data_IF_602227563989
#
_entry.id   IF_602227563989
#
_cell.length_a   1.000
_cell.length_b   1.000
_cell.length_c   1.000
_cell.angle_alpha   90.00
_cell.angle_beta   90.00
_cell.angle_gamma   90.00
#
_symmetry.space_group_name_H-M   'P 1'
#
loop_
_entity.id
_entity.type
_entity.pdbx_description
1 polymer ?
#
# COMPACT_ATOMS: atom_id res chain seq x y z
N UNK A 1 66.15 29.41 -19.65
CA UNK A 1 66.03 28.18 -19.09
C UNK A 1 64.88 27.87 -18.06
N UNK A 2 63.73 28.94 -18.02
CA UNK A 2 62.86 28.85 -16.72
C UNK A 2 61.17 29.09 -17.35
N UNK A 3 61.22 28.54 -18.53
CA UNK A 3 59.71 28.57 -19.18
C UNK A 3 58.93 27.49 -18.95
N UNK A 4 59.47 26.08 -19.11
CA UNK A 4 58.95 24.95 -18.91
C UNK A 4 58.08 24.33 -17.72
N UNK A 5 58.71 25.40 -16.60
CA UNK A 5 57.70 25.18 -15.00
C UNK A 5 56.42 25.57 -15.14
N UNK A 6 56.50 26.85 -15.66
CA UNK A 6 55.08 27.58 -15.10
C UNK A 6 54.13 26.64 -16.00
N UNK A 7 54.14 26.39 -16.96
CA UNK A 7 53.38 25.69 -18.17
C UNK A 7 52.97 24.30 -17.23
N UNK A 8 53.28 23.58 -16.52
CA UNK A 8 52.97 22.51 -15.35
C UNK A 8 52.04 22.60 -14.71
N UNK A 9 52.43 23.87 -13.61
CA UNK A 9 51.60 24.48 -12.75
C UNK A 9 50.40 24.72 -13.16
N UNK A 10 49.96 24.85 -14.26
CA UNK A 10 48.97 25.09 -14.84
C UNK A 10 47.62 24.22 -15.40
N UNK A 11 48.22 22.90 -15.38
CA UNK A 11 47.70 22.02 -15.87
C UNK A 11 46.95 20.75 -14.91
N UNK A 12 47.80 21.52 -13.57
CA UNK A 12 46.97 20.64 -12.24
C UNK A 12 46.23 21.38 -11.63
N UNK A 13 46.15 22.97 -11.72
CA UNK A 13 44.78 23.35 -11.75
C UNK A 13 43.31 23.11 -11.89
N UNK A 14 43.09 22.20 -12.87
CA UNK A 14 42.03 21.84 -13.59
C UNK A 14 41.48 20.65 -13.35
N UNK A 15 42.58 19.84 -12.55
CA UNK A 15 42.11 18.49 -12.07
C UNK A 15 41.40 17.98 -10.81
N UNK A 16 40.62 19.30 -10.14
CA UNK A 16 40.57 19.59 -9.19
C UNK A 16 38.77 19.90 -8.25
N UNK A 17 38.08 19.73 -9.33
CA UNK A 17 36.31 19.78 -9.46
C UNK A 17 35.96 18.35 -9.22
N UNK A 18 35.50 17.94 -7.26
CA UNK A 18 34.89 16.48 -7.56
C UNK A 18 33.42 16.91 -8.36
N UNK A 19 33.32 15.95 -9.20
CA UNK A 19 31.81 16.18 -10.41
C UNK A 19 31.27 15.73 -9.20
N UNK A 20 30.36 15.77 -8.44
CA UNK A 20 29.06 16.22 -7.70
C UNK A 20 28.38 15.01 -8.22
N UNK A 21 27.65 13.83 -7.69
CA UNK A 21 27.33 13.06 -8.38
C UNK A 21 25.86 13.44 -8.65
N UNK A 22 25.28 13.24 -9.88
CA UNK A 22 24.32 14.22 -10.41
C UNK A 22 23.21 12.70 -9.78
N UNK A 23 22.93 12.94 -8.52
CA UNK A 23 21.10 12.45 -8.06
C UNK A 23 20.26 12.54 -9.16
N UNK A 24 20.24 11.50 -9.68
CA UNK A 24 19.14 11.09 -10.50
C UNK A 24 17.85 10.93 -9.85
N UNK A 25 17.58 12.39 -10.13
CA UNK A 25 15.93 11.88 -9.68
C UNK A 25 15.35 10.77 -9.72
N UNK A 26 14.83 10.17 -8.84
CA UNK A 26 14.26 8.68 -9.42
C UNK A 26 12.54 9.72 -9.10
N UNK A 27 11.86 10.12 -10.27
CA UNK A 27 10.48 10.79 -10.87
C UNK A 27 9.68 9.20 -10.37
N UNK A 28 9.46 9.10 -9.21
CA UNK A 28 8.72 8.02 -9.02
C UNK A 28 7.04 8.73 -9.22
N UNK A 29 6.53 7.15 -9.93
CA UNK A 29 4.74 7.96 -10.33
C UNK A 29 4.14 7.38 -9.09
N UNK A 30 3.22 8.44 -8.47
CA UNK A 30 2.63 9.14 -7.75
C UNK A 30 0.91 8.48 -7.76
N UNK A 31 1.08 8.40 -6.87
CA UNK A 31 -0.89 7.99 -7.26
C UNK A 31 -1.62 9.11 -5.92
N UNK A 32 -2.63 10.00 -6.76
CA UNK A 32 -3.27 10.62 -6.91
C UNK A 32 -4.66 10.31 -6.76
N UNK A 33 -5.82 11.32 -5.40
CA UNK A 33 -6.48 11.12 -5.51
C UNK A 33 -7.35 12.65 -6.20
N UNK A 34 -8.18 12.20 -7.07
CA UNK A 34 -9.18 13.82 -7.57
C UNK A 34 -10.09 14.23 -6.24
N UNK A 35 -10.52 15.43 -6.73
CA UNK A 35 -11.63 15.91 -5.77
C UNK A 35 -13.03 15.22 -6.29
N UNK A 36 -13.11 14.15 -7.46
CA UNK A 36 -14.40 13.17 -7.46
C UNK A 36 -14.28 12.27 -7.10
N UNK A 37 -12.75 11.70 -6.48
CA UNK A 37 -12.20 10.59 -5.93
C UNK A 37 -11.81 9.75 -6.62
N UNK A 38 -11.52 10.09 -7.69
CA UNK A 38 -10.96 8.95 -8.72
C UNK A 38 -9.36 8.83 -8.61
N UNK A 39 -8.83 7.81 -8.65
CA UNK A 39 -7.54 7.66 -8.75
C UNK A 39 -6.33 7.74 -9.82
N UNK A 40 -5.80 8.70 -10.05
CA UNK A 40 -4.79 9.29 -10.91
C UNK A 40 -3.02 8.70 -10.60
N UNK A 41 -3.01 7.99 -11.60
CA UNK A 41 -1.00 7.59 -11.49
C UNK A 41 -0.75 8.90 -12.30
N UNK A 42 0.56 9.61 -11.68
CA UNK A 42 1.06 10.73 -12.75
C UNK A 42 3.04 10.57 -12.06
N UNK A 43 3.49 11.20 -12.56
CA UNK A 43 4.73 11.89 -12.18
C UNK A 43 4.53 12.73 -12.17
N UNK A 44 4.18 13.61 -11.76
CA UNK A 44 3.40 15.30 -11.58
C UNK A 44 3.23 15.22 -10.14
N UNK A 45 3.80 16.40 -9.23
CA UNK A 45 2.94 16.29 -7.96
C UNK A 45 1.56 16.30 -7.92
N UNK A 46 0.53 15.65 -7.29
CA UNK A 46 -0.59 15.89 -7.12
C UNK A 46 -1.30 17.01 -7.01
N UNK A 47 -0.99 18.23 -6.74
CA UNK A 47 -1.18 19.21 -6.87
C UNK A 47 -1.06 19.84 -8.03
N UNK A 48 -0.48 19.79 -8.22
CA UNK A 48 0.16 20.55 -10.21
C UNK A 48 -1.38 19.87 -10.90
N UNK A 49 -2.13 19.18 -10.84
CA UNK A 49 -3.20 18.56 -10.90
C UNK A 49 -4.57 18.33 -10.82
N UNK A 50 -4.43 19.25 -9.59
CA UNK A 50 -5.52 19.22 -8.62
C UNK A 50 -6.19 18.45 -7.92
N UNK A 51 -5.39 17.38 -7.52
CA UNK A 51 -5.68 16.05 -6.81
C UNK A 51 -4.89 16.62 -5.87
N UNK A 52 -5.55 15.64 -4.62
CA UNK A 52 -4.93 15.29 -3.49
C UNK A 52 -3.68 14.23 -3.27
N UNK A 53 -2.86 14.48 -2.62
CA UNK A 53 -1.87 13.53 -2.37
C UNK A 53 -2.39 11.73 -1.68
N UNK A 54 -2.39 11.20 -2.03
CA UNK A 54 -2.87 9.90 -1.43
C UNK A 54 -1.99 9.12 -0.80
N UNK A 55 -1.93 9.75 0.53
CA UNK A 55 0.15 10.06 2.01
C UNK A 55 -0.37 8.10 1.08
N UNK A 56 0.84 8.06 1.11
CA UNK A 56 1.71 6.25 0.89
C UNK A 56 1.49 5.87 1.89
N UNK A 57 0.75 4.22 1.84
CA UNK A 57 0.63 3.59 3.70
C UNK A 57 2.10 3.33 4.11
N UNK A 58 2.56 4.36 4.87
CA UNK A 58 3.61 4.51 5.46
C UNK A 58 4.64 5.33 5.45
N UNK A 59 4.77 6.27 4.57
CA UNK A 59 6.16 6.92 4.54
C UNK A 59 5.90 8.09 6.28
N UNK A 60 7.01 7.36 6.51
CA UNK A 60 7.24 7.87 8.40
C UNK A 60 8.00 8.96 8.04
N UNK A 61 7.12 9.93 8.41
CA UNK A 61 7.95 11.49 8.57
C UNK A 61 8.22 11.52 9.67
N UNK A 62 8.94 12.15 10.27
CA UNK A 62 9.27 12.04 11.70
C UNK A 62 9.03 12.49 12.76
N UNK A 63 7.45 12.10 12.25
CA UNK A 63 6.66 12.70 13.55
C UNK A 63 5.48 11.84 13.90
N UNK A 64 6.28 10.48 14.02
CA UNK A 64 5.88 9.51 14.84
C UNK A 64 6.38 9.52 16.07
N UNK A 65 6.20 10.61 16.46
CA UNK A 65 6.63 10.18 18.26
C UNK A 65 5.31 8.99 18.70
N UNK A 66 6.57 8.47 19.08
CA UNK A 66 5.85 6.73 19.03
C UNK A 66 4.62 6.57 20.13
N UNK A 67 3.19 7.30 19.57
CA UNK A 67 2.02 6.61 19.66
C UNK A 67 2.73 4.94 19.76
N UNK A 68 2.59 4.64 21.49
CA UNK A 68 2.92 3.53 21.89
C UNK A 68 2.28 2.57 21.66
N UNK A 69 1.85 1.62 20.49
CA UNK A 69 1.37 0.84 20.25
C UNK A 69 0.25 0.05 21.10
N UNK A 70 -0.64 1.32 22.16
CA UNK A 70 -1.72 0.76 22.34
C UNK A 70 -2.27 -0.34 21.37
N UNK A 71 -1.99 -1.30 21.94
CA UNK A 71 -3.17 -2.75 20.91
C UNK A 71 -4.33 -2.30 20.96
N UNK A 72 -5.07 -1.57 20.16
CA UNK A 72 -6.28 -0.62 20.34
C UNK A 72 -6.85 -1.45 19.10
N UNK A 73 -8.07 -1.77 19.28
CA UNK A 73 -9.21 -1.82 18.16
C UNK A 73 -8.62 -0.93 16.99
N UNK A 74 -8.83 -0.95 15.75
CA UNK A 74 -9.12 -0.36 14.93
C UNK A 74 -10.50 0.46 14.58
N UNK A 75 -10.91 1.64 14.94
CA UNK A 75 -12.34 1.90 14.78
C UNK A 75 -12.73 2.31 13.05
N UNK A 76 -11.93 2.50 12.22
CA UNK A 76 -11.76 2.75 10.92
C UNK A 76 -11.02 1.37 10.21
N UNK A 77 -11.48 1.51 8.72
CA UNK A 77 -11.02 0.46 8.47
C UNK A 77 -9.67 1.12 7.65
N UNK A 78 -9.44 2.30 7.39
CA UNK A 78 -8.43 3.17 7.48
C UNK A 78 -7.12 3.12 8.49
N UNK A 79 -7.73 2.75 9.75
CA UNK A 79 -6.57 2.77 10.86
C UNK A 79 -6.03 1.40 10.96
N UNK A 80 -7.22 0.28 10.48
CA UNK A 80 -6.63 -1.42 10.37
C UNK A 80 -5.67 -1.41 9.15
N UNK A 81 -5.78 -0.74 7.95
CA UNK A 81 -4.95 -0.97 6.88
C UNK A 81 -3.76 0.03 7.44
N UNK A 82 -3.31 0.58 8.16
CA UNK A 82 -2.29 1.47 8.61
C UNK A 82 -1.81 0.59 9.67
N UNK A 83 -2.42 -0.22 10.58
CA UNK A 83 -2.07 -0.78 11.33
C UNK A 83 -1.14 -2.27 10.90
N UNK A 84 -1.90 -2.99 9.54
CA UNK A 84 -1.60 -3.87 8.76
C UNK A 84 -0.65 -3.49 8.09
N UNK A 85 -0.20 -2.29 7.35
CA UNK A 85 0.93 -2.25 6.80
C UNK A 85 2.25 -1.77 7.77
N UNK A 86 2.16 -0.99 8.59
CA UNK A 86 3.18 -1.34 9.70
C UNK A 86 3.46 -2.48 10.03
N UNK A 87 2.47 -3.48 10.02
CA UNK A 87 2.99 -4.28 11.04
C UNK A 87 3.99 -5.32 9.58
N UNK A 88 3.63 -5.27 8.63
CA UNK A 88 4.01 -6.44 7.10
C UNK A 88 5.50 -5.47 7.13
N UNK A 89 5.68 -3.67 7.10
CA UNK A 89 6.84 -2.73 6.73
C UNK A 89 7.71 -3.32 7.97
N UNK A 90 7.64 -3.63 8.99
CA UNK A 90 8.38 -3.78 10.51
C UNK A 90 8.05 -5.44 10.16
N UNK A 91 7.98 -6.25 9.73
CA UNK A 91 8.22 -7.74 9.67
C UNK A 91 7.94 -8.12 11.47
N UNK A 92 6.71 -7.25 11.56
CA UNK A 92 6.21 -7.96 12.98
C UNK A 92 4.94 -8.52 13.30
N UNK A 93 5.35 -9.87 13.33
CA UNK A 93 3.86 -10.79 13.63
C UNK A 93 3.14 -10.79 14.86
N UNK A 94 3.73 -10.64 15.51
CA UNK A 94 2.97 -10.09 16.76
C UNK A 94 1.48 -8.88 16.42
N UNK A 95 2.76 -7.78 16.28
CA UNK A 95 1.45 -6.61 15.87
C UNK A 95 0.68 -6.93 14.68
N UNK A 96 0.79 -7.84 13.93
CA UNK A 96 -0.68 -8.04 12.69
C UNK A 96 -1.09 -8.99 13.78
N UNK A 97 -0.84 -10.27 14.59
CA UNK A 97 -1.42 -10.79 15.10
C UNK A 97 -2.36 -10.48 16.08
N UNK A 98 -2.00 -8.87 16.73
CA UNK A 98 -3.00 -7.89 17.28
C UNK A 98 -3.89 -7.30 16.97
N UNK A 99 -4.37 -7.56 15.43
CA UNK A 99 -5.38 -7.26 15.04
C UNK A 99 -6.32 -8.11 13.97
N UNK A 100 -5.84 -9.55 14.46
CA UNK A 100 -6.47 -10.58 13.88
C UNK A 100 -7.32 -10.91 14.85
N UNK A 101 -8.68 -11.60 14.56
CA UNK A 101 -9.85 -11.59 15.58
C UNK A 101 -9.83 -13.04 15.69
N UNK A 102 -9.22 -13.44 16.89
CA UNK A 102 -8.98 -14.68 17.77
C UNK A 102 -10.22 -15.14 18.20
N UNK A 103 -11.03 -14.68 18.40
CA UNK A 103 -12.68 -15.55 19.22
C UNK A 103 -13.03 -16.87 18.02
N UNK A 104 -13.00 -17.82 19.33
CA UNK A 104 -13.95 -18.72 18.65
C UNK A 104 -12.29 -19.71 17.75
N UNK A 105 -11.15 -19.37 17.78
CA UNK A 105 -10.29 -20.15 17.18
C UNK A 105 -9.52 -20.85 18.05
N UNK A 106 -9.36 -22.17 17.94
CA UNK A 106 -8.74 -22.92 18.56
C UNK A 106 -7.07 -23.11 18.87
N UNK A 107 -6.66 -23.27 20.00
CA UNK A 107 -5.27 -23.63 19.77
C UNK A 107 -4.18 -24.15 18.65
N UNK A 108 -4.52 -25.02 18.09
CA UNK A 108 -4.11 -25.66 17.07
C UNK A 108 -4.39 -25.11 15.66
N UNK A 109 -5.84 -24.69 15.60
CA UNK A 109 -5.66 -23.52 14.40
C UNK A 109 -5.11 -22.09 14.81
N UNK A 110 -4.60 -21.39 15.87
CA UNK A 110 -4.23 -20.68 16.17
C UNK A 110 -2.75 -20.70 15.85
N UNK A 111 -2.43 -21.68 15.69
CA UNK A 111 -0.79 -21.81 15.33
C UNK A 111 -0.35 -21.77 14.11
N UNK A 112 -1.22 -22.47 13.56
CA UNK A 112 -1.25 -22.51 11.90
C UNK A 112 -1.61 -21.28 11.21
N UNK A 113 -2.64 -20.08 12.15
CA UNK A 113 -2.95 -18.87 11.90
C UNK A 113 -1.74 -17.74 11.74
N UNK A 114 -0.71 -18.12 13.06
CA UNK A 114 0.31 -17.47 13.12
C UNK A 114 1.46 -18.05 11.89
N UNK A 115 1.42 -18.81 11.95
CA UNK A 115 2.25 -19.36 10.86
C UNK A 115 2.20 -18.86 9.80
N UNK A 116 1.13 -18.88 9.40
CA UNK A 116 0.38 -17.94 7.86
C UNK A 116 0.61 -16.35 7.93
N UNK A 117 0.83 -15.57 9.08
CA UNK A 117 0.82 -14.29 9.44
C UNK A 117 2.29 -13.70 9.36
N UNK A 118 3.12 -14.85 9.70
CA UNK A 118 4.30 -14.69 9.43
C UNK A 118 4.63 -14.73 8.14
N UNK A 119 4.07 -15.65 7.66
CA UNK A 119 4.59 -15.62 6.00
C UNK A 119 4.11 -14.53 5.25
N UNK A 120 3.36 -14.20 5.94
CA UNK A 120 2.55 -12.42 5.16
C UNK A 120 3.85 -11.59 5.70
N UNK A 121 4.07 -11.11 6.72
CA UNK A 121 5.30 -10.36 7.16
C UNK A 121 6.25 -10.30 7.17
N UNK A 122 7.01 -11.16 6.28
CA UNK A 122 8.31 -12.21 6.04
C UNK A 122 8.41 -11.08 4.59
N UNK A 123 7.32 -10.79 4.03
CA UNK A 123 7.58 -11.00 2.41
C UNK A 123 7.45 -8.96 2.05
N UNK A 124 8.03 -8.72 0.93
CA UNK A 124 7.65 -6.99 0.98
C UNK A 124 6.36 -6.79 0.47
N UNK A 125 5.81 -5.56 1.06
CA UNK A 125 4.65 -5.45 1.21
C UNK A 125 4.60 -4.29 -0.51
N UNK A 126 3.59 -4.16 -1.11
CA UNK A 126 3.68 -3.19 -2.47
C UNK A 126 2.18 -2.40 -2.39
N UNK A 127 1.61 -3.31 -2.05
CA UNK A 127 -0.47 -2.84 -1.98
C UNK A 127 -1.46 -3.32 -1.01
N UNK A 128 -2.50 -2.62 -0.39
CA UNK A 128 -3.04 -3.18 0.43
C UNK A 128 -4.73 -2.73 -0.48
N UNK A 129 -4.97 -3.64 -0.75
CA UNK A 129 -6.77 -3.27 -1.65
C UNK A 129 -7.77 -3.85 -1.25
N UNK A 130 -8.87 -3.04 -0.75
CA UNK A 130 -9.96 -3.81 -0.13
C UNK A 130 -10.96 -4.11 -1.23
N UNK A 131 -10.83 -5.37 -0.70
CA UNK A 131 -12.15 -6.44 -1.95
C UNK A 131 -13.66 -6.25 -1.55
N UNK A 132 -14.71 -6.29 -2.10
CA UNK A 132 -15.65 -5.72 -2.63
C UNK A 132 -16.37 -6.58 -3.11
N UNK A 133 -18.19 -6.96 -2.27
CA UNK A 133 -18.52 -8.37 -3.26
C UNK A 133 -18.77 -7.86 -4.43
N UNK A 134 -18.91 -8.71 -5.66
CA UNK A 134 -19.43 -8.26 -6.67
C UNK A 134 -20.92 -7.93 -6.85
N UNK A 135 -21.25 -6.99 -7.31
CA UNK A 135 -22.56 -6.61 -7.49
C UNK A 135 -23.29 -8.03 -7.60
N UNK A 136 -24.52 -7.91 -7.18
CA UNK A 136 -25.79 -8.59 -7.72
C UNK A 136 -25.54 -8.66 -8.96
N UNK A 137 -26.19 -9.93 -10.42
CA UNK A 137 -26.34 -9.52 -11.46
C UNK A 137 -27.69 -9.15 -11.28
N UNK A 138 -28.16 -8.18 -12.18
CA UNK A 138 -29.68 -7.56 -12.57
C UNK A 138 -30.02 -8.81 -13.16
N UNK A 139 -31.34 -9.53 -13.19
CA UNK A 139 -32.00 -10.03 -14.02
C UNK A 139 -33.16 -9.82 -14.77
N UNK A 140 -33.36 -9.97 -15.72
CA UNK A 140 -34.82 -9.65 -16.54
C UNK A 140 -35.70 -10.56 -16.35
N UNK A 141 -37.26 -10.34 -16.88
CA UNK A 141 -38.30 -11.52 -16.24
C UNK A 141 -38.34 -12.06 -16.91
N UNK A 142 -37.53 -12.76 -17.37
CA UNK A 142 -36.78 -14.50 -18.32
C UNK A 142 -35.75 -14.88 -17.29
N UNK A 143 -35.38 -14.17 -15.92
CA UNK A 143 -34.52 -14.47 -15.60
C UNK A 143 -32.90 -14.29 -16.51
N UNK A 144 -32.55 -13.81 -17.06
CA UNK A 144 -30.95 -13.53 -18.35
C UNK A 144 -30.55 -12.65 -17.56
N UNK A 145 -29.19 -12.74 -17.56
CA UNK A 145 -28.26 -11.73 -16.67
C UNK A 145 -28.40 -9.90 -17.85
N UNK A 146 -29.10 -8.99 -17.42
CA UNK A 146 -28.89 -8.08 -18.11
C UNK A 146 -27.31 -7.01 -17.43
N UNK A 147 -26.42 -7.31 -18.85
CA UNK A 147 -25.29 -6.62 -18.95
C UNK A 147 -25.87 -4.30 -18.92
N UNK A 148 -25.96 -4.24 -17.94
CA UNK A 148 -26.03 -3.00 -17.95
C UNK A 148 -25.44 -1.62 -18.77
N UNK A 149 -24.24 -2.46 -19.26
CA UNK A 149 -22.75 -2.09 -19.73
C UNK A 149 -22.96 -1.92 -21.33
N UNK A 150 -23.98 -2.58 -21.85
CA UNK A 150 -23.83 -3.23 -23.45
C UNK A 150 -23.71 -1.98 -24.38
N UNK A 151 -23.80 -1.14 -23.85
CA UNK A 151 -23.68 0.42 -24.87
C UNK A 151 -22.18 1.05 -24.31
N UNK A 152 -21.48 0.85 -23.36
CA UNK A 152 -20.52 1.61 -23.11
C UNK A 152 -20.55 2.93 -22.62
N UNK A 153 -21.55 3.56 -22.51
CA UNK A 153 -21.76 4.90 -22.68
C UNK A 153 -21.88 5.85 -21.32
N UNK A 154 -22.26 5.03 -20.51
CA UNK A 154 -22.49 5.31 -19.00
C UNK A 154 -21.30 4.49 -17.83
N UNK A 155 -20.87 4.69 -17.38
CA UNK A 155 -20.51 4.66 -16.16
C UNK A 155 -21.31 4.45 -15.17
N UNK A 156 -21.98 2.79 -14.61
CA UNK A 156 -23.12 2.73 -13.91
C UNK A 156 -22.39 3.02 -12.66
N UNK A 157 -22.83 4.34 -11.58
CA UNK A 157 -22.25 4.41 -10.59
C UNK A 157 -23.11 3.23 -9.79
N UNK A 158 -22.06 2.39 -9.49
CA UNK A 158 -22.71 1.44 -8.55
C UNK A 158 -22.41 1.99 -7.55
N UNK A 159 -23.47 1.78 -6.66
CA UNK A 159 -23.41 2.13 -4.87
C UNK A 159 -22.09 1.33 -4.52
N UNK A 160 -21.16 1.95 -3.97
CA UNK A 160 -19.80 1.19 -2.96
C UNK A 160 -20.00 0.72 -2.13
N UNK A 161 -20.64 -0.78 -2.29
CA UNK A 161 -20.22 -2.12 -1.61
C UNK A 161 -19.38 -1.82 -0.02
N UNK A 162 -19.58 -1.91 0.75
CA UNK A 162 -18.73 -2.20 2.24
C UNK A 162 -17.89 -3.48 1.94
N UNK A 163 -16.56 -2.86 2.09
CA UNK A 163 -15.80 -3.89 1.64
C UNK A 163 -15.84 -5.45 2.91
N UNK A 164 -15.56 -6.54 2.30
CA UNK A 164 -15.99 -7.60 2.96
C UNK A 164 -13.73 -8.27 3.14
N UNK A 165 -13.10 -7.72 2.68
CA UNK A 165 -11.90 -8.40 3.03
C UNK A 165 -10.77 -7.30 2.78
N UNK A 166 -9.69 -7.31 3.01
CA UNK A 166 -8.19 -6.99 2.19
C UNK A 166 -7.45 -7.68 1.66
N UNK A 167 -6.94 -7.45 -0.21
CA UNK A 167 -5.53 -8.28 -0.45
C UNK A 167 -4.78 -7.67 -0.43
N UNK A 168 -3.96 -8.14 0.36
CA UNK A 168 -2.36 -7.87 0.56
C UNK A 168 -1.65 -8.46 -0.80
N UNK A 169 -1.06 -6.96 -0.88
CA UNK A 169 -0.26 -7.48 -2.45
C UNK A 169 1.25 -7.57 -2.39
N UNK A 170 1.93 -8.56 -2.54
CA UNK A 170 3.01 -8.34 -2.36
C UNK A 170 4.02 -9.03 -3.21
N UNK A 171 5.41 -9.02 -3.09
CA UNK A 171 6.20 -9.85 -4.17
C UNK A 171 6.82 -10.96 -3.27
N UNK A 172 7.58 -12.11 -3.48
CA UNK A 172 8.38 -13.16 -2.99
C UNK A 172 9.82 -12.45 -2.51
N UNK A 173 10.41 -12.96 -1.73
CA UNK A 173 11.89 -12.40 -1.75
C UNK A 173 12.60 -11.87 -2.81
N UNK A 174 12.14 -12.86 -3.90
CA UNK A 174 13.14 -12.47 -5.09
C UNK A 174 12.80 -10.91 -5.35
N UNK A 175 11.46 -10.18 -4.99
CA UNK A 175 11.44 -9.03 -5.35
C UNK A 175 10.53 -8.78 -6.99
N UNK A 176 10.33 -9.94 -7.27
CA UNK A 176 9.74 -9.46 -9.19
C UNK A 176 8.66 -11.08 -8.90
N UNK A 177 8.51 -11.74 -8.24
CA UNK A 177 7.29 -12.81 -7.97
C UNK A 177 6.21 -12.42 -7.17
N UNK A 178 5.18 -12.00 -8.03
CA UNK A 178 3.96 -11.72 -6.85
C UNK A 178 3.24 -12.64 -6.29
N UNK A 179 2.25 -12.35 -4.74
CA UNK A 179 1.85 -13.04 -3.88
C UNK A 179 0.79 -12.21 -3.63
N UNK A 180 -0.35 -13.07 -3.07
CA UNK A 180 -1.42 -12.16 -3.16
C UNK A 180 -1.87 -12.75 -1.40
N UNK A 181 -2.11 -12.29 -0.86
CA UNK A 181 -2.93 -13.01 0.53
C UNK A 181 -3.88 -12.17 0.77
N UNK A 182 -5.53 -12.97 0.94
CA UNK A 182 -7.05 -12.13 1.31
C UNK A 182 -7.23 -12.40 2.76
N UNK A 183 -7.16 -11.05 3.31
CA UNK A 183 -8.14 -11.53 4.95
C UNK A 183 -9.31 -11.30 4.28
N UNK A 184 -10.04 -11.69 5.13
CA UNK A 184 -11.72 -11.51 5.41
C UNK A 184 -11.89 -10.42 6.21
N UNK A 185 -12.62 -9.33 6.52
CA UNK A 185 -12.78 -8.29 7.11
C UNK A 185 -14.33 -8.61 8.38
N UNK A 186 -13.99 -8.34 9.60
CA UNK A 186 -14.81 -8.82 10.89
C UNK A 186 -15.00 -7.44 11.26
N UNK A 187 -16.45 -6.98 11.57
CA UNK A 187 -16.41 -5.98 12.83
C UNK A 187 -17.21 -6.32 13.70
N UNK A 188 -16.28 -6.42 15.43
CA UNK A 188 -16.64 -6.84 16.69
C UNK A 188 -16.17 -5.94 17.54
N UNK A 189 -16.93 -5.31 18.46
CA UNK A 189 -16.57 -4.57 19.54
C UNK A 189 -16.18 -3.06 19.31
N UNK A 190 -17.25 -2.67 17.65
CA UNK A 190 -16.88 -1.37 17.06
C UNK A 190 -15.49 -1.27 16.40
N UNK A 191 -15.13 -2.24 16.60
CA UNK A 191 -13.23 -2.19 16.01
C UNK A 191 -13.49 -3.12 14.63
N UNK A 192 -13.16 -2.88 13.83
CA UNK A 192 -12.40 -3.64 12.26
C UNK A 192 -11.38 -4.50 12.99
N UNK A 193 -11.29 -6.35 12.43
CA UNK A 193 -10.85 -7.10 12.24
C UNK A 193 -9.76 -7.68 11.19
N UNK A 194 -8.93 -8.48 10.84
CA UNK A 194 -8.45 -9.15 10.22
C UNK A 194 -9.41 -10.47 10.32
N UNK A 195 -9.37 -11.92 9.44
CA UNK A 195 -9.83 -13.12 9.31
C UNK A 195 -8.85 -13.83 8.52
N UNK A 196 -8.64 -15.13 8.65
CA UNK A 196 -8.01 -15.91 7.60
C UNK A 196 -9.44 -17.51 7.58
#
# INVERSE_FOLDING_TARGET
MRLPLLLLASLCLWAGFPAAPAEAQQQGVQRCTTTEGDTVYTDKNCEDIGAMDRLPAGTTGPSATGALYRGGCSRTLSDLVAQVSMAITAGDVNRLAGVYHWSGVSDAAALRILDQLEAVTQRPLVDIVPVRPAPAPILDAEGAVVDQNRDGYYPTTTRQTRPVGLRIVQTLKNGTTPSNTTFGLRRAYNCFWITL
#
